data_IF_736074930894
#
_entry.id   IF_736074930894
#
_cell.length_a   1.000
_cell.length_b   1.000
_cell.length_c   1.000
_cell.angle_alpha   90.00
_cell.angle_beta   90.00
_cell.angle_gamma   90.00
#
_symmetry.space_group_name_H-M   'P 1'
#
loop_
_entity.id
_entity.type
_entity.pdbx_description
1 polymer ?
#
# COMPACT_ATOMS: atom_id res chain seq x y z
N UNK A 1 -23.77 -4.84 -1.36
CA UNK A 1 -23.40 -4.98 0.61
C UNK A 1 -23.23 -3.29 0.07
N UNK A 2 -23.57 -2.38 1.75
CA UNK A 2 -23.09 -1.10 2.13
C UNK A 2 -22.02 -1.32 2.75
N UNK A 3 -21.18 -0.50 2.98
CA UNK A 3 -20.03 -0.31 4.05
C UNK A 3 -20.54 0.82 4.44
N UNK A 4 -20.65 1.65 5.66
CA UNK A 4 -20.57 2.53 6.47
C UNK A 4 -19.43 3.25 7.29
N UNK A 5 -19.61 3.98 7.43
CA UNK A 5 -18.39 4.77 8.58
C UNK A 5 -18.02 4.34 9.92
N UNK A 6 -16.81 3.05 10.10
CA UNK A 6 -16.50 2.40 10.82
C UNK A 6 -16.77 1.04 10.75
N UNK A 7 -17.53 0.47 9.59
CA UNK A 7 -17.44 -0.62 8.85
C UNK A 7 -16.47 -1.30 9.15
N UNK A 8 -16.32 -2.53 9.39
CA UNK A 8 -14.69 -3.24 9.34
C UNK A 8 -14.94 -4.66 8.70
N UNK A 9 -14.38 -4.77 7.52
CA UNK A 9 -14.40 -6.34 6.68
C UNK A 9 -13.40 -7.21 6.63
N UNK A 10 -13.41 -8.19 7.13
CA UNK A 10 -11.87 -9.17 7.29
C UNK A 10 -12.38 -10.44 6.05
N UNK A 11 -11.46 -10.35 5.29
CA UNK A 11 -11.27 -11.46 4.11
C UNK A 11 -10.55 -12.78 4.49
N UNK A 12 -10.70 -13.69 4.90
CA UNK A 12 -9.61 -14.93 5.23
C UNK A 12 -9.85 -15.91 4.30
N UNK A 13 -9.50 -17.02 4.62
CA UNK A 13 -9.47 -18.63 3.69
C UNK A 13 -9.53 -17.88 2.03
N UNK A 14 -11.07 -18.67 1.83
CA UNK A 14 -11.41 -18.52 0.28
C UNK A 14 -12.07 -17.15 0.12
N UNK A 15 -12.04 -16.22 1.08
CA UNK A 15 -12.89 -15.07 0.59
C UNK A 15 -11.51 -14.48 -0.24
N UNK A 16 -10.20 -14.43 0.10
CA UNK A 16 -9.48 -13.69 -0.11
C UNK A 16 -9.13 -13.76 -1.67
N UNK A 17 -9.36 -14.90 -1.87
CA UNK A 17 -9.25 -15.11 -3.50
C UNK A 17 -10.59 -15.01 -4.47
N UNK A 18 -11.43 -14.61 -3.86
CA UNK A 18 -12.74 -13.94 -5.11
C UNK A 18 -12.47 -12.00 -5.31
N UNK A 19 -13.13 -12.09 -6.29
CA UNK A 19 -13.22 -10.60 -7.12
C UNK A 19 -14.24 -9.99 -6.10
N UNK A 20 -14.02 -8.84 -5.57
CA UNK A 20 -14.34 -7.78 -5.37
C UNK A 20 -14.48 -6.57 -6.12
N UNK A 21 -15.42 -5.97 -5.86
CA UNK A 21 -15.01 -4.28 -6.23
C UNK A 21 -15.82 -3.20 -5.14
N UNK A 22 -15.80 -2.08 -5.33
CA UNK A 22 -16.23 -0.86 -4.86
C UNK A 22 -16.99 0.10 -6.12
N UNK A 23 -17.83 -0.08 -6.45
CA UNK A 23 -18.24 0.40 -8.11
C UNK A 23 -19.19 1.95 -7.60
N UNK A 24 -19.24 2.47 -6.18
CA UNK A 24 -19.39 3.88 -6.11
C UNK A 24 -19.16 3.95 -4.60
N UNK A 25 -19.39 5.18 -4.38
CA UNK A 25 -19.23 5.72 -3.45
C UNK A 25 -20.56 6.76 -3.27
N UNK A 26 -21.27 6.74 -2.49
CA UNK A 26 -22.31 7.55 -2.18
C UNK A 26 -22.51 8.41 -1.80
N UNK A 27 -22.87 9.65 -1.73
CA UNK A 27 -22.88 10.83 -1.23
C UNK A 27 -23.60 10.77 0.40
N UNK A 28 -23.25 11.88 1.10
CA UNK A 28 -24.17 11.85 2.05
C UNK A 28 -24.86 12.48 1.77
N UNK A 29 -26.55 12.12 2.51
CA UNK A 29 -27.56 12.63 2.17
C UNK A 29 -27.95 14.08 3.26
N UNK A 30 -28.48 14.81 2.32
CA UNK A 30 -28.43 16.45 2.40
C UNK A 30 -29.24 16.10 3.84
N UNK A 31 -28.43 17.43 4.69
CA UNK A 31 -29.20 17.70 5.93
C UNK A 31 -28.93 16.85 6.77
N UNK A 32 -27.60 15.73 6.88
CA UNK A 32 -27.28 15.15 8.60
C UNK A 32 -25.68 16.08 8.36
N UNK A 33 -25.49 16.59 9.82
CA UNK A 33 -24.20 17.50 9.73
C UNK A 33 -23.37 16.16 9.90
N UNK A 34 -21.85 16.04 9.43
CA UNK A 34 -21.26 15.09 9.26
C UNK A 34 -20.86 14.63 10.77
N UNK A 35 -21.02 13.82 10.65
CA UNK A 35 -20.55 12.97 12.23
C UNK A 35 -21.72 13.44 13.25
N UNK A 36 -22.74 13.28 13.45
CA UNK A 36 -23.61 12.56 14.79
C UNK A 36 -22.87 11.61 14.98
N UNK A 37 -21.56 11.39 15.58
CA UNK A 37 -20.56 10.60 16.29
C UNK A 37 -21.47 11.44 18.06
N UNK A 38 -21.98 10.77 18.31
CA UNK A 38 -22.76 11.53 19.87
C UNK A 38 -21.22 11.66 20.45
N UNK A 39 -21.23 12.78 20.94
CA UNK A 39 -19.77 13.16 21.42
C UNK A 39 -19.14 11.73 22.08
N UNK A 40 -18.16 11.78 21.75
CA UNK A 40 -16.75 10.71 22.78
C UNK A 40 -16.88 12.03 24.16
N UNK A 41 -17.48 11.83 24.44
CA UNK A 41 -17.59 13.04 26.10
C UNK A 41 -16.59 11.92 26.68
N UNK A 42 -15.23 13.03 26.77
CA UNK A 42 -14.28 12.09 27.17
C UNK A 42 -14.15 11.38 28.63
N UNK A 43 -14.14 10.07 27.90
CA UNK A 43 -14.56 9.24 29.15
C UNK A 43 -12.98 8.94 29.96
N UNK A 44 -13.44 9.84 31.04
CA UNK A 44 -12.78 10.70 32.33
C UNK A 44 -12.04 9.37 32.56
N UNK A 45 -12.08 8.31 32.57
CA UNK A 45 -10.83 6.94 32.46
C UNK A 45 -9.58 7.03 31.70
N UNK A 46 -8.84 8.05 31.73
CA UNK A 46 -7.45 8.19 31.26
C UNK A 46 -7.01 6.72 31.59
N UNK A 47 -6.92 5.95 31.22
CA UNK A 47 -5.90 4.77 31.02
C UNK A 47 -4.58 4.89 30.11
N UNK A 48 -3.70 4.70 30.50
CA UNK A 48 -2.04 5.56 30.52
C UNK A 48 -1.84 4.32 28.79
N UNK A 49 -2.44 3.85 28.07
CA UNK A 49 -2.40 3.09 27.40
C UNK A 49 -3.42 3.51 26.28
N UNK A 50 -3.86 4.59 26.57
CA UNK A 50 -4.52 4.70 25.12
C UNK A 50 -3.78 5.13 23.65
N UNK A 51 -3.62 4.43 22.24
CA UNK A 51 -3.24 4.46 21.25
C UNK A 51 -3.91 5.66 20.92
N UNK A 52 -5.49 6.14 20.94
CA UNK A 52 -5.81 7.50 20.62
C UNK A 52 -5.58 8.44 21.07
N UNK A 53 -5.01 9.76 20.48
CA UNK A 53 -4.34 10.82 21.07
C UNK A 53 -5.51 11.76 20.86
N UNK A 54 -6.08 13.07 21.46
CA UNK A 54 -6.65 14.04 20.98
C UNK A 54 -6.13 14.80 20.03
N UNK A 55 -7.16 15.31 19.10
CA UNK A 55 -6.97 15.73 18.06
C UNK A 55 -7.05 18.03 18.25
N UNK A 56 -6.63 18.30 17.93
CA UNK A 56 -6.90 19.52 17.62
C UNK A 56 -8.37 20.13 16.80
N UNK A 57 -8.97 20.92 17.43
CA UNK A 57 -10.14 21.35 16.85
C UNK A 57 -10.20 21.99 15.03
N UNK A 58 -8.76 22.77 15.08
CA UNK A 58 -8.47 22.79 13.42
C UNK A 58 -7.95 21.73 12.69
N UNK A 59 -7.43 21.02 13.64
CA UNK A 59 -7.14 19.23 12.44
C UNK A 59 -8.22 18.63 12.18
N UNK A 60 -8.85 18.49 12.96
CA UNK A 60 -10.68 17.90 13.04
C UNK A 60 -11.62 18.58 12.04
N UNK A 61 -11.34 19.88 12.07
CA UNK A 61 -12.19 20.62 11.00
C UNK A 61 -11.62 20.04 9.44
N UNK A 62 -10.31 20.01 9.22
CA UNK A 62 -9.88 19.62 7.97
C UNK A 62 -10.41 18.75 7.84
N UNK A 63 -10.18 17.34 8.61
CA UNK A 63 -10.45 16.01 8.06
C UNK A 63 -11.68 15.51 8.17
N UNK A 64 -12.70 16.72 8.90
CA UNK A 64 -14.37 16.97 8.60
C UNK A 64 -14.89 17.23 7.17
N UNK A 65 -13.82 18.37 6.75
CA UNK A 65 -14.49 18.60 5.57
C UNK A 65 -13.53 17.58 4.38
N UNK A 66 -12.94 16.96 4.37
CA UNK A 66 -12.47 16.04 4.02
C UNK A 66 -13.48 14.83 3.63
N UNK A 67 -14.01 14.61 4.55
CA UNK A 67 -14.98 13.47 4.80
C UNK A 67 -15.67 13.53 4.29
N UNK A 68 -16.84 15.14 4.45
CA UNK A 68 -17.92 15.69 3.69
C UNK A 68 -18.14 14.78 2.10
N UNK A 69 -17.00 14.63 1.42
CA UNK A 69 -17.45 14.22 0.10
C UNK A 69 -16.10 13.04 -0.27
N UNK A 70 -15.69 12.54 0.80
CA UNK A 70 -14.70 11.23 0.13
C UNK A 70 -14.57 10.33 1.30
N UNK A 71 -14.40 8.88 0.99
CA UNK A 71 -14.44 7.55 1.52
C UNK A 71 -12.65 7.28 1.92
N UNK A 72 -12.67 7.10 3.29
CA UNK A 72 -11.05 6.30 3.14
C UNK A 72 -11.46 4.79 3.97
N UNK A 73 -10.31 3.72 2.85
CA UNK A 73 -10.45 2.35 3.25
C UNK A 73 -8.88 2.54 3.57
N UNK A 74 -8.46 1.37 4.92
CA UNK A 74 -7.69 0.95 5.50
C UNK A 74 -7.39 -0.56 5.39
N UNK A 75 -6.82 -0.89 4.44
CA UNK A 75 -6.04 -2.52 4.67
C UNK A 75 -4.76 -3.01 4.84
N UNK A 76 -5.02 -3.96 6.08
CA UNK A 76 -4.16 -4.15 6.73
C UNK A 76 -4.02 -5.73 6.36
N UNK A 77 -2.96 -6.04 6.11
CA UNK A 77 -2.41 -7.66 5.59
C UNK A 77 -1.06 -8.20 6.54
N UNK A 78 -1.14 -8.95 6.73
CA UNK A 78 -0.11 -9.67 7.52
C UNK A 78 0.82 -10.32 5.70
N UNK A 79 1.95 -10.05 5.66
CA UNK A 79 3.02 -10.25 4.42
C UNK A 79 3.79 -11.56 4.62
N UNK A 80 4.63 -11.60 5.86
CA UNK A 80 5.21 -13.02 6.08
C UNK A 80 4.62 -13.63 7.39
N UNK A 81 4.79 -14.64 7.29
CA UNK A 81 4.44 -15.39 8.03
C UNK A 81 5.25 -15.17 9.66
N UNK A 82 4.82 -15.80 10.19
CA UNK A 82 5.81 -15.59 11.94
C UNK A 82 7.07 -16.41 11.82
N UNK A 83 8.23 -15.94 12.01
CA UNK A 83 9.26 -15.44 12.06
C UNK A 83 10.12 -15.76 10.84
N UNK A 84 9.48 -15.08 9.27
CA UNK A 84 9.87 -15.25 7.98
C UNK A 84 10.57 -13.94 8.07
N UNK A 85 11.44 -13.48 7.29
CA UNK A 85 11.90 -12.06 7.26
C UNK A 85 12.05 -12.22 5.58
N UNK A 86 12.39 -10.57 4.67
CA UNK A 86 12.50 -10.42 3.80
C UNK A 86 13.72 -11.46 3.27
N UNK A 87 13.88 -11.70 1.78
CA UNK A 87 15.07 -11.89 1.74
C UNK A 87 16.26 -10.52 1.40
N UNK A 88 17.48 -11.07 2.30
CA UNK A 88 18.85 -10.00 1.88
C UNK A 88 18.97 -10.32 0.49
N UNK A 89 19.48 -8.94 -0.40
CA UNK A 89 20.41 -8.93 -1.69
C UNK A 89 21.11 -9.53 -1.26
N UNK A 90 22.04 -10.68 -1.95
CA UNK A 90 23.67 -10.83 -1.91
C UNK A 90 24.58 -9.46 -2.26
N UNK A 91 25.26 -9.18 -1.16
CA UNK A 91 26.28 -8.18 -1.99
C UNK A 91 27.15 -9.02 -2.50
N UNK A 92 27.14 -8.17 -4.22
CA UNK A 92 28.46 -8.72 -5.14
C UNK A 92 29.44 -7.94 -4.78
N UNK A 93 30.22 -8.33 -3.55
CA UNK A 93 31.40 -7.85 -3.14
C UNK A 93 32.32 -8.99 -2.83
N UNK A 94 32.55 -9.82 -3.06
CA UNK A 94 33.78 -10.65 -3.05
C UNK A 94 35.24 -10.04 -4.04
N UNK A 95 35.85 -9.09 -4.10
CA UNK A 95 37.02 -9.08 -4.67
C UNK A 95 38.06 -9.48 -3.94
N UNK A 96 37.72 -11.05 -4.99
CA UNK A 96 39.02 -11.84 -4.30
C UNK A 96 40.07 -11.31 -4.70
N UNK A 97 40.94 -10.37 -4.40
CA UNK A 97 43.11 -9.92 -4.70
C UNK A 97 43.26 -11.45 -4.15
N UNK A 98 43.68 -12.20 -5.98
CA UNK A 98 44.61 -13.41 -5.27
C UNK A 98 46.08 -12.84 -6.63
N UNK A 99 46.74 -12.47 -5.90
CA UNK A 99 47.50 -11.89 -7.20
C UNK A 99 48.33 -12.77 -8.34
N UNK A 100 48.40 -12.23 -9.26
CA UNK A 100 49.50 -13.00 -10.51
C UNK A 100 50.18 -14.13 -10.78
N UNK A 101 49.82 -14.47 -12.05
CA UNK A 101 51.09 -14.57 -13.16
C UNK A 101 50.73 -14.71 -14.66
N UNK A 102 51.56 -14.05 -15.33
CA UNK A 102 51.84 -13.81 -16.48
C UNK A 102 51.56 -14.66 -17.46
N UNK A 103 50.64 -14.34 -19.20
CA UNK A 103 51.37 -14.36 -20.23
C UNK A 103 50.32 -14.38 -21.45
N UNK A 104 50.43 -13.75 -22.07
CA UNK A 104 49.70 -13.45 -23.69
C UNK A 104 48.91 -13.83 -24.89
N UNK A 105 47.70 -13.48 -25.55
CA UNK A 105 47.59 -12.38 -26.64
C UNK A 105 46.03 -12.73 -27.13
N UNK A 106 45.82 -11.72 -27.81
CA UNK A 106 44.81 -11.09 -28.93
C UNK A 106 43.54 -11.11 -28.79
N UNK A 107 42.95 -9.83 -28.34
CA UNK A 107 41.58 -9.51 -29.20
C UNK A 107 41.84 -9.20 -30.51
N UNK A 108 40.51 -9.47 -31.58
CA UNK A 108 39.91 -8.29 -31.76
C UNK A 108 38.11 -8.95 -31.57
N UNK A 109 37.20 -8.27 -30.81
CA UNK A 109 36.39 -7.56 -31.23
C UNK A 109 34.53 -8.34 -31.68
N UNK A 110 34.20 -8.41 -31.10
CA UNK A 110 32.46 -8.68 -31.76
C UNK A 110 31.61 -8.13 -30.66
N UNK A 111 30.99 -7.05 -30.63
CA UNK A 111 29.93 -6.53 -29.98
C UNK A 111 28.53 -6.40 -30.42
N UNK A 112 27.92 -7.21 -30.14
CA UNK A 112 26.33 -7.68 -30.26
C UNK A 112 25.33 -7.20 -29.26
N UNK A 113 25.23 -6.11 -28.68
CA UNK A 113 24.27 -5.56 -27.95
C UNK A 113 22.83 -6.03 -28.21
N UNK A 114 21.88 -6.96 -28.01
CA UNK A 114 20.94 -7.74 -28.22
C UNK A 114 20.10 -6.90 -27.47
N UNK A 115 19.75 -5.53 -28.28
CA UNK A 115 18.23 -4.83 -27.41
C UNK A 115 17.25 -5.35 -27.91
N UNK A 116 16.62 -6.39 -27.25
CA UNK A 116 15.05 -6.82 -28.19
C UNK A 116 14.04 -5.69 -27.63
N UNK A 117 13.75 -5.10 -28.81
CA UNK A 117 12.82 -4.13 -28.84
C UNK A 117 11.14 -4.59 -28.51
N UNK A 118 10.57 -3.85 -27.81
CA UNK A 118 8.80 -3.76 -27.33
C UNK A 118 8.68 -3.88 -28.92
N UNK A 119 7.73 -4.25 -29.04
CA UNK A 119 6.49 -4.50 -30.03
C UNK A 119 5.12 -4.35 -29.37
N UNK A 120 4.59 -3.11 -29.21
CA UNK A 120 3.44 -2.69 -29.22
C UNK A 120 2.57 -2.67 -30.91
N UNK A 121 0.90 -3.85 -30.56
CA UNK A 121 0.54 -3.98 -31.79
C UNK A 121 -1.03 -3.15 -30.90
N UNK A 122 -1.65 -2.08 -30.87
CA UNK A 122 -2.77 -1.78 -31.04
C UNK A 122 -3.15 -1.70 -32.26
N UNK A 123 -4.30 -2.68 -32.37
CA UNK A 123 -5.44 -2.26 -33.82
C UNK A 123 -6.55 -2.58 -32.98
N UNK A 124 -7.21 -1.05 -33.20
CA UNK A 124 -8.50 -0.87 -33.17
C UNK A 124 -9.08 -0.92 -34.73
N UNK A 125 -10.05 -1.76 -34.94
CA UNK A 125 -11.41 -1.30 -35.48
C UNK A 125 -11.99 -2.33 -36.18
N UNK A 126 -13.30 -2.42 -35.85
CA UNK A 126 -14.54 -2.19 -36.34
C UNK A 126 -15.63 -2.03 -35.59
#
# INVERSE_FOLDING_TARGET
>A
MYMHGGDVMVMSGQSRLLYHAVPRIVAAPQGHPALEMEGCSSASSRRDCSVVEPLSEQDWAVCSRYTESSRVNVTVRQVLGPGQSFSETPSSHQKTDADQTEGPHDHPADVECGKRRRSSSDTVET
#
